data_IF_050498606560
#
_entry.id   IF_050498606560
#
_cell.length_a   1.000
_cell.length_b   1.000
_cell.length_c   1.000
_cell.angle_alpha   90.00
_cell.angle_beta   90.00
_cell.angle_gamma   90.00
#
_symmetry.space_group_name_H-M   'P 1'
#
loop_
_entity.id
_entity.type
_entity.pdbx_description
1 polymer ?
#
# COMPACT_ATOMS: atom_id res chain seq x y z
N UNK A 1 -18.78 3.23 1.01
CA UNK A 1 -17.75 3.75 0.80
C UNK A 1 -17.63 4.60 -0.05
N UNK A 2 -17.85 6.07 0.53
CA UNK A 2 -17.54 7.03 -0.27
C UNK A 2 -16.02 7.21 -0.71
N UNK A 3 -15.96 7.62 -1.21
CA UNK A 3 -14.34 8.28 -2.01
C UNK A 3 -13.54 8.87 -1.10
N UNK A 4 -13.91 9.28 0.34
CA UNK A 4 -12.80 9.55 1.41
C UNK A 4 -12.66 8.75 2.32
N UNK A 5 -13.26 7.66 2.17
CA UNK A 5 -13.16 6.77 3.63
C UNK A 5 -12.29 5.94 2.93
N UNK A 6 -11.66 5.43 4.22
CA UNK A 6 -9.29 4.94 4.64
C UNK A 6 -9.92 3.75 4.07
N UNK A 7 -9.53 3.40 2.95
CA UNK A 7 -10.00 2.14 2.51
C UNK A 7 -8.98 1.11 3.29
N UNK A 8 -8.07 1.02 3.80
CA UNK A 8 -7.75 0.34 5.42
C UNK A 8 -9.03 -0.30 6.43
N UNK A 9 -9.56 0.87 7.02
CA UNK A 9 -10.74 1.19 7.77
C UNK A 9 -11.42 0.31 7.21
N UNK A 10 -11.97 0.68 6.04
CA UNK A 10 -13.13 0.18 4.94
C UNK A 10 -12.87 -1.72 5.23
N UNK A 11 -11.50 -1.95 5.04
CA UNK A 11 -11.16 -3.37 4.70
C UNK A 11 -11.79 -4.10 5.84
N UNK A 12 -10.62 -3.47 7.43
CA UNK A 12 -11.10 -3.52 8.56
C UNK A 12 -12.76 -3.80 8.77
N UNK A 13 -13.56 -2.95 8.65
CA UNK A 13 -14.94 -3.06 8.94
C UNK A 13 -15.41 -4.35 8.21
N UNK A 14 -15.18 -4.79 7.18
CA UNK A 14 -15.62 -5.89 6.48
C UNK A 14 -15.69 -7.01 6.84
N UNK A 15 -14.03 -7.12 7.16
CA UNK A 15 -13.33 -8.22 8.07
C UNK A 15 -14.16 -8.77 9.48
N UNK A 16 -14.37 -7.86 10.23
CA UNK A 16 -15.31 -7.78 11.48
C UNK A 16 -16.75 -8.19 10.94
N UNK A 17 -17.18 -7.42 10.40
CA UNK A 17 -18.31 -8.23 10.26
C UNK A 17 -18.18 -9.36 10.06
N UNK A 18 -17.34 -9.68 8.85
CA UNK A 18 -17.64 -10.97 8.29
C UNK A 18 -17.74 -12.09 9.02
N UNK A 19 -16.81 -11.99 10.15
CA UNK A 19 -16.46 -12.64 11.55
C UNK A 19 -17.51 -12.76 12.67
N UNK A 20 -18.40 -11.68 12.80
CA UNK A 20 -19.30 -11.50 13.66
C UNK A 20 -20.67 -12.15 13.12
N UNK A 21 -20.95 -12.64 11.45
CA UNK A 21 -21.86 -13.35 11.39
C UNK A 21 -21.59 -14.40 10.81
N UNK A 22 -20.32 -14.95 11.17
CA UNK A 22 -20.01 -16.56 10.84
C UNK A 22 -19.62 -16.81 9.44
N UNK A 23 -19.62 -15.77 8.69
CA UNK A 23 -19.29 -15.70 6.99
C UNK A 23 -17.79 -16.52 6.80
N UNK A 24 -18.51 -17.65 5.85
CA UNK A 24 -17.34 -18.67 4.94
C UNK A 24 -16.28 -17.49 4.43
N UNK A 25 -15.47 -17.24 4.48
CA UNK A 25 -13.93 -16.61 3.58
C UNK A 25 -14.03 -17.03 2.34
N UNK A 26 -14.72 -18.15 1.99
CA UNK A 26 -14.86 -18.22 0.13
C UNK A 26 -16.12 -17.19 0.08
N UNK A 27 -16.82 -16.49 0.82
CA UNK A 27 -17.53 -15.55 0.62
C UNK A 27 -16.98 -13.73 0.64
N UNK A 28 -16.22 -14.00 1.48
CA UNK A 28 -15.69 -12.34 2.07
C UNK A 28 -15.46 -11.67 0.53
N UNK A 29 -14.36 -12.24 -0.53
CA UNK A 29 -14.00 -11.59 -2.37
C UNK A 29 -15.30 -10.38 -2.30
N UNK A 30 -16.63 -11.79 -2.34
CA UNK A 30 -17.71 -11.24 -3.21
C UNK A 30 -18.61 -10.11 -2.64
N UNK A 31 -18.42 -10.28 -0.96
CA UNK A 31 -19.20 -9.02 0.23
C UNK A 31 -18.21 -8.20 -0.31
N UNK A 32 -16.39 -7.38 0.09
CA UNK A 32 -15.70 -7.11 -0.25
C UNK A 32 -16.06 -6.27 -2.12
N UNK A 33 -15.96 -6.98 -2.74
CA UNK A 33 -16.55 -6.51 -4.62
C UNK A 33 -17.42 -6.14 -4.56
N UNK A 34 -18.35 -6.19 -3.93
CA UNK A 34 -19.76 -5.39 -3.93
C UNK A 34 -19.91 -4.34 -3.37
N UNK A 35 -19.10 -3.98 -2.45
CA UNK A 35 -18.99 -2.74 -1.66
C UNK A 35 -18.02 -1.70 -1.79
N UNK A 36 -17.33 -1.69 -2.30
CA UNK A 36 -16.29 -0.86 -2.92
C UNK A 36 -16.55 -0.24 -4.18
N UNK A 37 -16.08 1.23 -4.18
CA UNK A 37 -16.13 1.81 -5.08
C UNK A 37 -15.05 2.69 -5.74
N UNK A 38 -15.14 3.23 -7.06
CA UNK A 38 -14.59 4.02 -7.53
C UNK A 38 -12.67 3.05 -8.08
N UNK A 39 -11.70 3.55 -7.86
CA UNK A 39 -10.65 2.76 -8.13
C UNK A 39 -10.37 1.32 -7.34
N UNK A 40 -11.00 0.92 -6.53
CA UNK A 40 -11.26 -0.32 -6.01
C UNK A 40 -12.20 -1.34 -6.54
N UNK A 41 -13.24 -0.70 -7.39
CA UNK A 41 -14.02 -1.50 -7.53
C UNK A 41 -13.47 -1.80 -9.64
N UNK A 42 -13.08 -0.59 -9.97
CA UNK A 42 -11.90 -1.35 -11.53
C UNK A 42 -11.16 -2.51 -11.23
N UNK A 43 -10.51 -2.23 -9.76
CA UNK A 43 -9.52 -3.39 -9.57
C UNK A 43 -10.38 -4.60 -9.31
N UNK A 44 -11.18 -4.70 -8.76
CA UNK A 44 -12.10 -6.20 -8.56
C UNK A 44 -12.55 -6.35 -9.93
N UNK A 45 -13.08 -5.84 -11.09
CA UNK A 45 -13.59 -6.22 -11.92
C UNK A 45 -12.47 -6.34 -12.77
N UNK A 46 -11.26 -6.13 -13.05
CA UNK A 46 -10.57 -6.63 -13.48
C UNK A 46 -9.45 -8.03 -13.04
N UNK A 47 -9.98 -8.59 -12.04
CA UNK A 47 -9.70 -9.74 -11.30
C UNK A 47 -9.72 -10.81 -12.10
N UNK A 48 -9.78 -12.35 -12.34
CA UNK A 48 -9.76 -12.77 -12.91
C UNK A 48 -10.58 -14.06 -11.95
N UNK A 49 -12.03 -14.47 -12.61
CA UNK A 49 -13.16 -15.58 -11.89
C UNK A 49 -12.09 -16.40 -10.85
N UNK A 50 -10.83 -16.79 -10.60
CA UNK A 50 -10.09 -17.77 -9.60
C UNK A 50 -9.63 -16.72 -8.67
N UNK A 51 -9.51 -15.81 -8.74
CA UNK A 51 -8.64 -14.61 -7.85
C UNK A 51 -9.75 -14.41 -7.21
N UNK A 52 -10.39 -14.08 -8.37
CA UNK A 52 -12.29 -13.51 -7.36
C UNK A 52 -12.55 -14.35 -5.68
N UNK A 53 -12.66 -15.61 -5.92
CA UNK A 53 -12.83 -16.37 -5.08
C UNK A 53 -11.32 -16.57 -3.69
N UNK A 54 -10.77 -15.47 -4.37
CA UNK A 54 -9.74 -16.05 -2.94
C UNK A 54 -9.40 -14.33 -2.31
N UNK A 55 -10.28 -14.35 -1.31
CA UNK A 55 -10.50 -13.19 -0.29
C UNK A 55 -8.62 -12.43 0.08
N UNK A 56 -7.45 -13.07 -0.09
CA UNK A 56 -6.42 -12.28 0.31
C UNK A 56 -5.54 -11.56 -1.07
N UNK A 57 -6.52 -12.71 -2.35
CA UNK A 57 -5.55 -12.08 -3.15
C UNK A 57 -6.39 -11.16 -4.03
N UNK A 58 -7.85 -10.96 -3.32
CA UNK A 58 -9.07 -9.44 -3.39
C UNK A 58 -8.08 -8.26 -2.91
N UNK A 59 -8.41 -8.67 -1.21
CA UNK A 59 -7.79 -7.48 -0.49
C UNK A 59 -6.38 -7.19 -1.10
N UNK A 60 -5.09 -8.05 -1.59
CA UNK A 60 -3.89 -7.38 -1.86
C UNK A 60 -4.45 -6.38 -3.08
N UNK A 61 -4.61 -6.89 -4.22
CA UNK A 61 -4.79 -6.20 -5.08
C UNK A 61 -5.80 -4.87 -5.51
N UNK A 62 -6.58 -4.81 -4.96
CA UNK A 62 -7.89 -3.69 -4.53
C UNK A 62 -6.78 -2.41 -3.50
N UNK A 63 -5.88 -2.70 -2.37
CA UNK A 63 -4.79 -1.84 -1.70
C UNK A 63 -3.91 -1.63 -2.54
N UNK A 64 -3.32 -2.51 -3.89
CA UNK A 64 -2.43 -2.05 -4.60
C UNK A 64 -2.84 -1.29 -5.40
N UNK A 65 -3.92 -1.36 -5.80
CA UNK A 65 -4.68 -0.19 -6.82
C UNK A 65 -5.02 0.92 -6.04
N UNK A 66 -5.13 0.89 -4.76
CA UNK A 66 -5.74 2.14 -4.49
C UNK A 66 -4.08 2.99 -3.86
N UNK A 67 -3.17 2.21 -4.54
CA UNK A 67 -1.74 2.71 -3.82
C UNK A 67 -1.20 2.39 -2.39
N UNK A 68 -1.98 1.92 -1.47
CA UNK A 68 -1.67 1.11 -0.49
C UNK A 68 -0.91 0.35 -0.07
N UNK A 69 0.12 0.13 -0.51
CA UNK A 69 0.96 -0.97 -0.69
C UNK A 69 2.65 -0.33 -0.21
N UNK A 70 3.41 -1.37 0.26
CA UNK A 70 4.63 -0.70 0.83
C UNK A 70 5.27 -0.46 -0.03
N UNK A 71 5.75 -0.63 -1.41
CA UNK A 71 6.27 0.18 -2.39
C UNK A 71 5.82 1.58 -2.58
N UNK A 72 4.52 2.03 -2.50
CA UNK A 72 4.04 3.40 -2.51
C UNK A 72 4.60 4.29 -1.64
N UNK A 73 4.30 3.36 -0.20
CA UNK A 73 4.88 4.55 0.68
C UNK A 73 6.40 4.85 0.74
N UNK A 74 7.15 3.68 0.17
CA UNK A 74 8.38 3.70 0.24
C UNK A 74 8.56 4.82 -1.09
N UNK A 75 7.99 4.88 -1.90
CA UNK A 75 8.49 5.62 -2.93
C UNK A 75 7.99 6.99 -2.64
N UNK A 76 7.02 7.38 -1.88
CA UNK A 76 6.80 8.75 -1.36
C UNK A 76 7.56 9.05 -0.11
N UNK A 77 8.20 8.15 0.91
CA UNK A 77 9.08 8.48 1.52
C UNK A 77 10.63 9.55 1.24
N UNK A 78 11.24 8.34 0.21
CA UNK A 78 12.11 8.82 -0.75
C UNK A 78 11.69 10.19 -1.48
N UNK A 79 10.57 10.16 -2.32
CA UNK A 79 10.29 11.38 -3.06
C UNK A 79 11.30 13.05 -2.37
N UNK A 80 11.81 13.38 -3.28
CA UNK A 80 11.58 15.09 -2.97
C UNK A 80 10.54 15.73 -2.39
N UNK A 81 11.23 16.11 -1.24
CA UNK A 81 9.74 16.66 -0.56
C UNK A 81 10.47 18.74 -1.37
N UNK A 82 8.83 19.14 -1.64
CA UNK A 82 9.34 20.54 -1.99
C UNK A 82 8.70 21.27 -1.06
N UNK A 83 7.49 21.97 -1.12
CA UNK A 83 6.83 22.78 0.18
C UNK A 83 6.91 22.97 1.20
N UNK A 84 6.95 21.26 1.86
CA UNK A 84 7.20 20.48 3.48
C UNK A 84 8.58 21.06 3.91
N UNK A 85 9.57 21.24 2.75
CA UNK A 85 10.74 21.45 3.93
C UNK A 85 10.79 22.79 4.66
N UNK A 86 9.87 23.20 4.52
CA UNK A 86 9.57 24.65 4.86
C UNK A 86 8.68 25.02 6.17
N UNK A 87 8.06 23.75 6.70
CA UNK A 87 7.71 23.24 8.19
C UNK A 87 8.24 22.07 8.38
N UNK A 88 9.63 21.95 9.52
CA UNK A 88 9.88 20.97 9.86
C UNK A 88 9.47 19.66 10.45
N UNK A 89 8.23 20.71 11.59
CA UNK A 89 7.50 20.08 12.35
C UNK A 89 6.74 18.87 11.57
N UNK A 90 5.95 18.98 10.50
CA UNK A 90 5.04 18.63 9.60
C UNK A 90 5.65 17.85 8.49
N UNK A 91 7.03 18.01 8.14
CA UNK A 91 7.49 17.00 7.36
C UNK A 91 8.31 16.00 8.18
N UNK A 92 8.90 16.41 9.18
CA UNK A 92 9.09 14.79 10.07
C UNK A 92 8.04 14.36 10.93
N UNK A 93 6.63 14.59 11.02
CA UNK A 93 5.93 14.25 11.62
C UNK A 93 5.22 13.03 9.73
N UNK A 94 5.45 14.02 9.01
CA UNK A 94 5.12 12.78 7.25
C UNK A 94 5.94 11.87 7.22
N UNK A 95 7.08 11.95 7.67
CA UNK A 95 8.70 11.37 7.07
C UNK A 95 8.25 9.86 8.14
N UNK A 96 7.63 10.20 9.28
CA UNK A 96 7.48 9.02 10.35
C UNK A 96 6.11 8.13 9.80
N UNK A 97 5.20 8.61 9.40
CA UNK A 97 3.92 8.23 9.06
C UNK A 97 4.27 7.64 8.02
N UNK A 98 5.07 7.71 6.88
CA UNK A 98 5.24 7.01 5.65
C UNK A 98 6.19 5.96 5.91
N UNK A 99 7.49 6.29 6.81
CA UNK A 99 8.30 4.90 7.19
C UNK A 99 7.41 3.74 8.12
N UNK A 100 6.57 4.23 8.55
CA UNK A 100 5.96 3.66 9.22
C UNK A 100 4.88 2.58 8.88
N UNK A 101 4.69 3.48 7.92
CA UNK A 101 3.65 2.38 7.06
C UNK A 101 4.05 1.91 5.89
N UNK A 102 4.85 1.98 5.57
CA UNK A 102 6.45 1.03 4.56
C UNK A 102 6.26 -0.02 5.24
N UNK A 103 7.00 0.11 6.37
CA UNK A 103 7.49 -1.51 7.21
C UNK A 103 6.17 -2.17 7.66
N UNK A 104 5.44 -1.53 8.30
CA UNK A 104 4.26 -2.32 9.20
C UNK A 104 3.57 -3.32 7.75
N UNK A 105 3.16 -2.53 6.61
CA UNK A 105 2.54 -2.80 5.39
C UNK A 105 2.80 -4.57 4.57
N UNK A 106 4.72 -4.64 5.05
CA UNK A 106 5.61 -5.41 4.33
C UNK A 106 5.59 -6.65 4.97
N UNK A 107 5.35 -6.46 6.60
CA UNK A 107 6.63 -7.73 7.45
C UNK A 107 7.72 -8.28 7.13
N UNK A 108 8.24 -6.86 7.05
CA UNK A 108 9.67 -7.16 6.83
C UNK A 108 10.15 -7.02 8.26
N UNK A 109 11.71 -8.46 8.48
CA UNK A 109 12.42 -7.90 9.04
C UNK A 109 13.28 -7.18 9.31
N UNK A 110 14.23 -6.72 10.07
CA UNK A 110 14.77 -5.50 10.37
C UNK A 110 16.15 -5.72 9.15
N UNK A 111 16.36 -6.65 8.59
CA UNK A 111 17.69 -6.94 7.87
C UNK A 111 17.06 -6.37 6.24
N UNK A 112 16.13 -6.85 6.15
CA UNK A 112 15.12 -6.35 4.86
C UNK A 112 15.35 -5.38 4.69
N UNK A 113 14.68 -4.54 5.87
CA UNK A 113 14.51 -2.64 5.67
C UNK A 113 16.30 -2.34 4.87
N UNK A 114 16.70 -2.73 6.00
CA UNK A 114 18.43 -2.27 6.22
C UNK A 114 18.96 -3.08 4.43
N UNK A 115 18.94 -3.50 3.90
CA UNK A 115 18.98 -4.49 2.75
C UNK A 115 18.67 -3.36 1.69
N UNK A 116 17.06 -3.49 1.75
CA UNK A 116 16.35 -2.12 0.53
C UNK A 116 17.18 -0.42 0.82
N UNK A 117 17.33 -0.63 1.77
CA UNK A 117 17.99 1.12 2.30
C UNK A 117 19.38 1.41 1.48
N UNK A 118 20.46 0.31 1.67
CA UNK A 118 21.34 -0.08 0.97
C UNK A 118 21.59 0.01 -0.08
N UNK A 119 20.34 -0.98 -0.47
CA UNK A 119 20.46 -1.11 -2.19
C UNK A 119 20.01 0.31 -3.21
N UNK A 120 18.91 0.73 -2.94
CA UNK A 120 18.37 1.98 -3.12
C UNK A 120 19.79 3.09 -2.92
N UNK A 121 20.84 3.50 -1.88
CA UNK A 121 21.36 4.01 -1.57
C UNK A 121 22.79 4.19 -3.02
N UNK A 122 22.82 2.49 -3.17
CA UNK A 122 23.63 2.06 -3.96
C UNK A 122 23.62 2.62 -5.44
N UNK A 123 22.06 2.51 -5.86
CA UNK A 123 21.42 2.42 -7.42
C UNK A 123 21.66 4.06 -7.61
N UNK A 124 21.47 4.99 -6.36
CA UNK A 124 21.29 6.36 -6.75
C UNK A 124 22.59 7.14 -6.77
N UNK A 125 23.87 6.62 -5.64
CA UNK A 125 24.82 6.71 -6.24
C UNK A 125 25.93 6.40 -7.81
N UNK A 126 24.95 5.19 -8.00
CA UNK A 126 25.73 4.43 -9.44
C UNK A 126 25.24 5.46 -10.38
N UNK A 127 23.77 5.55 -10.94
CA UNK A 127 23.39 6.17 -12.25
C UNK A 127 24.16 7.60 -11.80
N UNK A 128 24.03 8.74 -11.02
CA UNK A 128 25.03 9.67 -11.12
C UNK A 128 26.21 9.35 -11.61
N UNK A 129 27.00 8.25 -11.79
CA UNK A 129 28.38 8.03 -13.04
C UNK A 129 27.88 7.29 -13.92
N UNK A 130 27.00 6.84 -14.00
CA UNK A 130 26.61 6.64 -15.73
C UNK A 130 25.99 7.38 -16.43
N UNK A 131 25.32 8.71 -15.92
CA UNK A 131 25.27 9.39 -16.87
C UNK A 131 26.91 10.81 -17.14
N UNK A 132 27.78 10.54 -16.73
CA UNK A 132 28.80 11.11 -17.07
C UNK A 132 29.92 10.96 -18.44
N UNK A 133 29.43 9.50 -18.64
CA UNK A 133 30.32 8.58 -19.99
C UNK A 133 29.07 8.57 -21.21
N UNK A 134 28.00 9.44 -21.23
CA UNK A 134 27.44 9.73 -22.50
C UNK A 134 27.71 10.41 -22.94
#
# INVERSE_FOLDING_TARGET
>A
MTSEDDPESYVEASERHAILTGLDKVFWAGQLGALVVGKAQVAYRAMSRDEEQDYDAVKTAMLYRLEINPEHYRCKFRAKKGAEERRPRLLLQLLCDLFGKWINLATYDREAVVDQIILEQFLDDSEGRTQQWV
#
